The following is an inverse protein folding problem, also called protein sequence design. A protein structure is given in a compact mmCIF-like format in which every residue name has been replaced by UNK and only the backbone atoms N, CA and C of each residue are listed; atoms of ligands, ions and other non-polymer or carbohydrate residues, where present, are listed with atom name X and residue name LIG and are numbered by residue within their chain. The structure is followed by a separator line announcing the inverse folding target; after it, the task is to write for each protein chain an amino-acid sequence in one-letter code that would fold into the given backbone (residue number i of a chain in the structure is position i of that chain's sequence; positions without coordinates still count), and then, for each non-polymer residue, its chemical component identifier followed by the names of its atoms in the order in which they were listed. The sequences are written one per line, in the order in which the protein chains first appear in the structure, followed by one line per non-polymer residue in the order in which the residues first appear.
data_IF_886704237679
#
_entry.id   IF_886704237679
#
_cell.length_a   1.000
_cell.length_b   1.000
_cell.length_c   1.000
_cell.angle_alpha   90.00
_cell.angle_beta   90.00
_cell.angle_gamma   90.00
#
_symmetry.space_group_name_H-M   'P 1'
#
loop_
_entity.id
_entity.type
_entity.pdbx_description
1 polymer ?
#
# COMPACT_ATOMS: atom_id res chain seq x y z
N UNK A 1 14.31 -5.48 22.19
CA UNK A 1 14.83 -4.54 20.85
C UNK A 1 13.74 -3.30 20.98
N UNK A 2 14.79 -1.84 21.08
CA UNK A 2 13.64 -0.87 20.89
C UNK A 2 13.00 -0.33 19.66
N UNK A 3 12.48 0.35 19.59
CA UNK A 3 12.01 0.86 18.18
C UNK A 3 12.99 1.63 17.46
N UNK A 4 13.36 2.21 18.19
CA UNK A 4 14.81 3.40 18.02
C UNK A 4 16.23 2.51 17.28
N UNK A 5 16.62 1.19 18.35
CA UNK A 5 17.43 0.51 18.22
C UNK A 5 17.29 -0.15 16.65
N UNK A 6 16.22 -0.83 16.43
CA UNK A 6 15.91 -1.19 15.58
C UNK A 6 15.85 -0.39 14.33
N UNK A 7 15.32 0.60 14.01
CA UNK A 7 15.60 2.03 13.15
C UNK A 7 16.89 2.08 12.61
N UNK A 8 17.78 2.11 14.09
CA UNK A 8 19.48 2.34 13.92
C UNK A 8 19.96 1.27 13.37
N UNK A 9 19.45 -0.09 13.68
CA UNK A 9 20.46 -1.22 13.18
C UNK A 9 20.37 -1.84 11.58
N UNK A 10 21.74 -2.51 11.14
CA UNK A 10 21.38 -2.95 10.33
C UNK A 10 20.11 -4.39 9.67
N UNK A 11 18.91 -4.44 10.61
CA UNK A 11 17.84 -5.23 10.47
C UNK A 11 17.13 -4.24 9.68
N UNK A 12 16.79 -2.98 9.64
CA UNK A 12 16.09 -2.20 9.17
C UNK A 12 16.16 -2.64 7.55
N UNK A 13 17.72 -2.30 6.98
CA UNK A 13 18.23 -2.55 5.96
C UNK A 13 17.80 -3.68 5.34
N UNK A 14 18.13 -4.89 5.73
CA UNK A 14 18.08 -6.13 5.86
C UNK A 14 16.18 -6.85 4.85
N UNK A 15 15.34 -5.52 6.10
CA UNK A 15 14.15 -5.44 5.45
C UNK A 15 13.33 -4.43 5.30
N UNK A 16 13.85 -3.91 4.36
CA UNK A 16 13.41 -2.32 3.36
C UNK A 16 13.87 -2.83 2.40
N UNK A 17 15.71 -3.16 2.15
CA UNK A 17 15.98 -3.99 0.57
C UNK A 17 16.76 -2.70 0.46
N UNK A 18 16.45 -1.40 -0.15
CA UNK A 18 16.67 -0.50 -0.68
C UNK A 18 16.43 1.04 -0.05
N UNK A 19 17.16 1.81 -0.51
CA UNK A 19 17.31 3.77 0.23
C UNK A 19 17.20 3.54 1.78
N UNK A 20 18.00 2.76 2.64
CA UNK A 20 18.21 2.57 3.80
C UNK A 20 17.96 3.93 4.57
N UNK A 21 19.32 4.76 4.11
CA UNK A 21 19.24 6.00 4.91
C UNK A 21 18.62 7.18 4.86
N UNK A 22 17.34 6.84 3.83
CA UNK A 22 16.39 7.48 3.34
C UNK A 22 15.07 7.80 4.31
N UNK A 23 14.54 6.00 4.35
CA UNK A 23 13.86 5.65 5.52
C UNK A 23 14.29 5.43 6.82
N UNK A 24 15.53 6.02 7.03
CA UNK A 24 15.63 5.62 8.55
C UNK A 24 15.44 7.43 9.17
N UNK A 25 15.54 8.47 7.91
CA UNK A 25 14.96 9.85 8.59
C UNK A 25 13.92 10.18 8.60
N UNK A 26 12.70 9.38 8.05
CA UNK A 26 11.31 9.34 8.00
C UNK A 26 10.81 8.55 8.61
N UNK A 27 11.77 7.58 9.04
CA UNK A 27 11.22 6.51 10.45
C UNK A 27 11.22 7.38 11.50
N UNK A 28 12.60 7.90 11.70
CA UNK A 28 12.90 8.79 13.32
C UNK A 28 11.85 9.79 13.33
N UNK A 29 11.25 10.50 12.30
CA UNK A 29 10.17 11.50 12.75
C UNK A 29 9.40 10.74 12.70
N UNK A 30 8.91 9.92 12.01
CA UNK A 30 7.39 9.15 12.57
C UNK A 30 7.36 8.55 13.99
N UNK A 31 8.59 7.81 14.56
CA UNK A 31 8.88 7.70 16.02
C UNK A 31 8.82 8.35 17.18
N UNK A 32 9.20 9.99 16.85
CA UNK A 32 9.19 11.14 17.45
C UNK A 32 8.10 11.51 17.69
N UNK A 33 7.60 11.56 16.38
CA UNK A 33 5.79 12.38 16.47
C UNK A 33 4.77 11.26 16.77
N UNK A 34 5.38 9.85 16.95
CA UNK A 34 3.75 9.18 17.73
C UNK A 34 4.66 9.14 18.91
N UNK A 35 5.78 9.66 19.46
CA UNK A 35 5.99 9.71 21.39
C UNK A 35 5.96 7.93 21.25
N UNK A 36 7.33 7.22 20.48
CA UNK A 36 7.22 5.68 21.07
C UNK A 36 8.54 5.11 20.74
N UNK A 37 9.66 5.89 20.86
CA UNK A 37 11.21 5.67 20.56
C UNK A 37 11.56 4.29 21.28
N UNK A 38 11.51 4.72 22.90
CA UNK A 38 11.54 3.60 23.84
C UNK A 38 11.04 2.10 23.76
N UNK A 39 9.33 2.60 23.10
CA UNK A 39 8.83 1.52 23.29
C UNK A 39 9.44 0.01 22.52
N UNK A 40 9.16 -0.58 23.11
CA UNK A 40 9.75 -2.24 22.49
C UNK A 40 9.23 -2.97 20.98
N UNK A 41 9.65 -3.26 19.94
CA UNK A 41 9.11 -3.53 19.11
C UNK A 41 7.93 -4.98 18.90
N UNK A 42 7.91 -5.12 20.20
CA UNK A 42 6.17 -5.95 20.31
C UNK A 42 5.38 -5.23 20.83
N UNK A 43 5.40 -3.74 21.19
CA UNK A 43 4.13 -2.81 21.96
C UNK A 43 3.29 -3.09 20.79
N UNK A 44 1.82 -3.37 20.62
CA UNK A 44 0.90 -3.02 19.80
C UNK A 44 0.61 -1.71 19.74
N UNK A 45 0.50 -1.55 21.02
CA UNK A 45 -0.35 0.02 21.50
C UNK A 45 1.16 1.11 20.70
N UNK A 46 2.20 1.01 20.52
CA UNK A 46 3.06 1.62 19.98
C UNK A 46 3.26 1.65 18.62
N UNK A 47 3.04 -0.05 17.95
CA UNK A 47 2.45 0.10 16.85
C UNK A 47 1.59 0.68 16.09
N UNK A 48 0.03 0.56 16.90
CA UNK A 48 -0.72 1.39 16.38
C UNK A 48 -0.74 2.92 16.19
N UNK A 49 0.20 3.39 17.22
CA UNK A 49 0.41 4.95 17.15
C UNK A 49 1.50 5.54 16.00
N UNK A 50 2.03 4.49 16.08
CA UNK A 50 2.50 4.62 14.22
C UNK A 50 2.22 4.39 12.91
N UNK A 51 0.75 3.57 13.18
CA UNK A 51 0.17 3.66 12.22
C UNK A 51 -0.43 4.70 11.85
N UNK A 52 -1.07 5.18 13.27
CA UNK A 52 -2.06 6.64 13.15
C UNK A 52 -1.16 7.68 12.41
N UNK A 53 0.44 7.33 12.63
CA UNK A 53 0.86 8.80 12.15
C UNK A 53 1.12 9.20 10.96
N UNK A 54 0.61 10.43 10.22
CA UNK A 54 0.81 11.11 9.41
C UNK A 54 1.88 11.18 8.91
N UNK A 55 2.79 10.47 7.23
CA UNK A 55 3.80 10.46 6.80
C UNK A 55 3.83 10.12 5.37
N UNK A 56 3.47 11.61 4.42
CA UNK A 56 3.62 11.14 3.23
C UNK A 56 4.35 10.71 2.20
N UNK A 57 3.93 9.64 1.46
CA UNK A 57 4.93 9.07 0.27
C UNK A 57 4.33 9.13 -0.96
N UNK A 58 4.79 9.78 -1.76
CA UNK A 58 4.67 10.15 -3.39
C UNK A 58 4.30 8.45 -3.79
N UNK A 59 5.33 7.70 -3.97
CA UNK A 59 5.14 6.29 -4.53
C UNK A 59 3.82 5.42 -4.06
N UNK A 60 3.59 5.75 -3.12
CA UNK A 60 1.93 5.20 -2.64
C UNK A 60 0.73 6.34 -2.68
N UNK A 61 0.87 7.52 -3.30
CA UNK A 61 0.14 8.40 -3.67
C UNK A 61 0.29 7.98 -5.01
N UNK A 62 0.93 7.75 -5.85
CA UNK A 62 1.11 7.77 -7.45
C UNK A 62 0.67 6.11 -8.11
N UNK A 63 1.06 5.36 -6.87
CA UNK A 63 0.49 3.40 -7.59
C UNK A 63 -0.44 3.13 -6.51
N UNK A 64 -0.84 3.92 -5.20
CA UNK A 64 -1.38 3.42 -4.18
C UNK A 64 -1.99 1.68 -4.01
N UNK A 65 -2.80 1.23 -4.65
CA UNK A 65 -2.75 -0.07 -4.94
C UNK A 65 -1.51 -1.20 -5.33
N UNK A 66 -1.44 -0.54 -6.39
CA UNK A 66 -0.46 -1.23 -6.97
C UNK A 66 1.01 -1.49 -6.28
N UNK A 67 0.97 -0.13 -5.25
CA UNK A 67 2.31 0.03 -4.35
C UNK A 67 1.99 -1.24 -2.92
N UNK A 68 0.98 -0.91 -2.94
CA UNK A 68 0.45 -1.65 -1.18
C UNK A 68 0.95 -3.23 -1.39
N UNK A 69 0.61 -3.79 -2.88
CA UNK A 69 0.74 -4.93 -3.39
C UNK A 69 1.88 -5.02 -3.43
N UNK A 70 2.60 -4.04 -4.09
CA UNK A 70 4.29 -4.41 -4.43
C UNK A 70 5.14 -4.62 -2.82
N UNK A 71 4.72 -3.35 -1.58
CA UNK A 71 5.22 -3.47 -0.18
C UNK A 71 3.97 -4.59 0.41
N UNK A 72 3.41 -6.05 -0.09
CA UNK A 72 3.25 -6.82 0.54
C UNK A 72 1.80 -6.28 2.03
N UNK A 73 1.46 -5.37 1.43
CA UNK A 73 0.31 -5.10 2.19
C UNK A 73 -1.08 -6.05 1.55
N UNK A 74 -0.92 -7.01 1.04
CA UNK A 74 -1.84 -8.01 0.26
C UNK A 74 -3.55 -7.52 0.59
N UNK A 75 -3.58 -7.71 1.86
CA UNK A 75 -5.54 -7.39 2.29
C UNK A 75 -5.72 -6.07 1.63
N UNK A 76 -4.95 -5.36 2.13
CA UNK A 76 -5.45 -3.54 1.42
C UNK A 76 -5.40 -3.51 0.07
N UNK A 77 -4.09 -3.92 -0.39
CA UNK A 77 -3.80 -3.43 -1.63
C UNK A 77 -4.49 -4.49 -2.63
N UNK A 78 -5.14 -5.76 -2.61
CA UNK A 78 -5.74 -5.96 -3.39
C UNK A 78 -7.30 -6.01 -2.98
N UNK A 79 -7.71 -5.94 -1.69
CA UNK A 79 -9.09 -5.01 -1.63
C UNK A 79 -8.89 -3.87 -2.56
N UNK A 80 -8.05 -3.12 -2.52
CA UNK A 80 -8.21 -1.84 -3.07
C UNK A 80 -8.59 -1.68 -4.24
N UNK A 81 -7.82 -2.84 -5.40
CA UNK A 81 -8.15 -3.39 -6.60
C UNK A 81 -9.13 -3.73 -6.65
N UNK A 82 -9.79 -4.39 -5.99
CA UNK A 82 -11.19 -5.13 -6.24
C UNK A 82 -12.08 -3.63 -6.28
N UNK A 83 -12.06 -2.56 -5.36
CA UNK A 83 -13.25 -2.29 -4.39
C UNK A 83 -12.76 -0.65 -6.19
N UNK A 84 -11.66 -0.16 -6.60
CA UNK A 84 -11.44 0.64 -7.67
C UNK A 84 -11.58 0.23 -8.86
N UNK A 85 -11.73 -0.93 -9.04
CA UNK A 85 -11.17 -1.38 -10.45
C UNK A 85 -12.26 -2.67 -11.01
N UNK A 86 -12.38 -3.25 -10.30
CA UNK A 86 -13.44 -4.77 -10.22
C UNK A 86 -15.34 -4.13 -10.41
N UNK A 87 -15.67 -3.18 -8.72
CA UNK A 87 -16.70 -2.94 -9.36
C UNK A 87 -17.41 -1.90 -10.31
N UNK A 88 -16.43 -0.95 -10.52
CA UNK A 88 -16.58 -0.03 -12.12
C UNK A 88 -16.71 -0.44 -13.02
N UNK A 89 -16.02 -1.64 -13.40
CA UNK A 89 -16.34 -2.53 -14.23
C UNK A 89 -17.40 -3.44 -14.36
N UNK A 90 -17.60 -4.41 -13.12
CA UNK A 90 -19.22 -5.17 -13.39
C UNK A 90 -20.35 -4.05 -13.62
N UNK A 91 -20.24 -2.86 -13.05
CA UNK A 91 -21.26 -1.68 -13.23
C UNK A 91 -20.78 -1.64 -14.88
N UNK A 92 -20.40 -1.37 -15.55
CA UNK A 92 -20.01 -0.82 -17.04
C UNK A 92 -20.65 -2.15 -17.76
N UNK A 93 -20.61 -3.21 -17.26
CA UNK A 93 -20.91 -4.46 -18.13
C UNK A 93 -22.39 -4.78 -17.88
N UNK A 94 -22.80 -4.68 -16.59
CA UNK A 94 -24.45 -4.93 -16.59
C UNK A 94 -25.54 -3.68 -16.83
N UNK A 95 -24.44 -2.78 -16.47
CA UNK A 95 -25.51 -1.19 -17.26
C UNK A 95 -26.28 -0.82 -18.41
N UNK A 96 -26.97 -1.00 -18.95
CA UNK A 96 -26.96 -1.14 -20.54
C UNK A 96 -28.03 0.28 -20.73
N UNK A 97 -28.56 1.21 -19.54
CA UNK A 97 -29.09 2.25 -19.64
C UNK A 97 -28.46 3.22 -19.41
N UNK A 98 -28.07 4.05 -19.51
CA UNK A 98 -27.29 5.28 -19.86
C UNK A 98 -25.95 5.98 -18.33
N UNK A 99 -24.77 5.71 -19.48
CA UNK A 99 -23.70 6.12 -18.42
C UNK A 99 -24.16 7.87 -17.61
N UNK A 100 -24.41 7.43 -16.32
CA UNK A 100 -25.27 8.96 -15.50
C UNK A 100 -23.58 9.23 -14.87
N UNK A 101 -23.42 10.67 -15.47
CA UNK A 101 -22.39 11.65 -15.23
C UNK A 101 -21.98 11.52 -13.32
N UNK A 102 -23.06 11.52 -12.73
CA UNK A 102 -22.93 10.85 -11.69
C UNK A 102 -21.85 9.88 -11.08
N UNK A 103 -22.14 8.69 -11.50
CA UNK A 103 -21.68 7.48 -11.25
C UNK A 103 -19.89 7.89 -10.97
N UNK A 104 -19.55 8.30 -12.63
CA UNK A 104 -18.08 8.21 -13.37
C UNK A 104 -17.25 9.68 -12.17
N UNK A 105 -17.96 10.42 -12.16
CA UNK A 105 -18.09 11.44 -11.09
C UNK A 105 -17.31 11.14 -9.35
N UNK A 106 -18.19 10.00 -8.95
CA UNK A 106 -18.08 9.37 -7.40
C UNK A 106 -16.87 8.50 -7.58
N UNK A 107 -16.83 7.42 -8.68
CA UNK A 107 -15.62 6.91 -9.01
C UNK A 107 -14.38 7.66 -8.77
N UNK A 108 -14.29 8.49 -9.36
CA UNK A 108 -12.97 9.18 -9.76
C UNK A 108 -12.77 10.17 -8.62
N UNK A 109 -13.56 10.70 -7.63
CA UNK A 109 -13.47 10.92 -6.53
C UNK A 109 -12.76 10.19 -5.39
N UNK A 110 -13.49 8.62 -5.07
CA UNK A 110 -13.16 7.80 -4.52
C UNK A 110 -11.76 7.33 -5.09
N UNK A 111 -11.52 7.15 -6.11
CA UNK A 111 -9.86 7.05 -6.87
C UNK A 111 -8.91 7.66 -6.19
N UNK A 112 -9.22 9.24 -6.19
CA UNK A 112 -8.56 10.21 -5.70
C UNK A 112 -8.33 10.11 -3.96
N UNK A 113 -9.52 10.13 -3.35
CA UNK A 113 -9.40 9.83 -2.03
C UNK A 113 -8.50 8.29 -1.44
N UNK A 114 -8.65 7.49 -2.31
CA UNK A 114 -7.59 6.19 -1.78
C UNK A 114 -6.28 6.60 -1.80
N UNK A 115 -5.65 7.29 -3.25
CA UNK A 115 -4.71 7.94 -3.12
C UNK A 115 -4.01 8.84 -2.31
N UNK A 116 -4.84 9.51 -1.53
CA UNK A 116 -4.58 10.76 -0.78
C UNK A 116 -4.39 10.02 0.60
N UNK A 117 -5.33 9.51 0.85
CA UNK A 117 -4.89 8.14 1.96
C UNK A 117 -3.71 7.44 2.12
N UNK A 118 -3.91 6.77 0.31
CA UNK A 118 -2.18 5.83 0.79
C UNK A 118 -1.28 6.63 0.58
N UNK A 119 -0.92 7.75 0.09
CA UNK A 119 -0.21 8.85 0.48
C UNK A 119 -0.20 9.48 1.69
N UNK A 120 -1.25 9.92 2.84
CA UNK A 120 -0.70 10.45 3.85
C UNK A 120 -0.50 9.00 4.60
N UNK A 121 -0.47 7.41 4.40
CA UNK A 121 -0.32 6.65 6.14
C UNK A 121 1.05 5.79 4.93
N UNK A 122 1.30 6.15 3.67
CA UNK A 122 2.19 4.97 3.01
C UNK A 122 3.93 4.92 4.16
N UNK A 123 4.50 5.58 4.67
CA UNK A 123 5.48 5.64 5.11
C UNK A 123 5.54 4.22 6.37
N UNK A 124 4.28 4.86 6.89
CA UNK A 124 4.19 4.81 8.36
C UNK A 124 3.70 3.39 8.00
N UNK A 125 3.01 2.96 7.20
CA UNK A 125 2.18 1.57 6.59
C UNK A 125 3.70 0.25 6.76
N UNK A 126 5.01 1.17 5.96
CA UNK A 126 6.27 0.18 5.80
C UNK A 126 6.88 0.09 7.05
N UNK A 127 6.99 1.18 7.48
CA UNK A 127 7.71 0.91 9.35
C UNK A 127 6.55 0.11 10.42
N UNK A 128 5.50 0.20 10.28
CA UNK A 128 4.37 -0.83 11.13
C UNK A 128 5.32 -2.35 10.13
N UNK A 129 5.11 -2.66 9.31
CA UNK A 129 5.34 -3.85 8.95
C UNK A 129 6.87 -4.26 9.00
N UNK A 130 7.83 -3.48 8.77
CA UNK A 130 9.18 -3.18 8.95
C UNK A 130 9.28 -4.10 10.86
N UNK A 131 9.22 -3.34 11.82
CA UNK A 131 8.72 -3.91 12.64
C UNK A 131 8.11 -5.03 13.02
N UNK A 132 7.02 -5.65 12.30
CA UNK A 132 5.87 -6.65 12.47
C UNK A 132 7.10 -8.34 11.93
N UNK A 133 7.80 -7.64 10.98
CA UNK A 133 8.47 -8.85 9.92
C UNK A 133 9.51 -8.91 10.69
N UNK A 134 10.41 -7.95 11.64
CA UNK A 134 11.49 -8.27 12.36
C UNK A 134 10.75 -8.80 13.41
N UNK A 135 9.92 -8.68 14.38
CA UNK A 135 9.22 -9.74 15.06
C UNK A 135 8.66 -10.91 14.88
N UNK A 136 8.54 -11.36 13.77
CA UNK A 136 7.43 -12.73 13.93
C UNK A 136 8.16 -13.40 12.97
N UNK A 137 9.08 -12.80 12.42
CA UNK A 137 10.33 -13.88 11.08
C UNK A 137 11.49 -14.05 11.52
N UNK A 138 12.49 -15.25 12.22
CA UNK A 138 13.64 -15.56 11.61
C UNK A 138 14.54 -15.80 10.21
N UNK A 139 13.30 -15.76 9.50
CA UNK A 139 13.64 -16.30 7.75
C UNK A 139 14.51 -14.72 7.31
N UNK A 140 15.32 -14.58 7.04
CA UNK A 140 15.72 -13.27 5.98
C UNK A 140 14.81 -12.87 4.39
N UNK A 141 14.41 -14.04 4.11
CA UNK A 141 13.81 -14.09 3.04
C UNK A 141 12.31 -13.62 2.95
N UNK A 142 11.47 -13.94 4.25
CA UNK A 142 10.06 -13.40 4.62
C UNK A 142 10.10 -11.56 5.16
N UNK A 143 11.53 -11.87 5.85
CA UNK A 143 11.44 -10.16 5.59
C UNK A 143 11.35 -9.44 4.95
N UNK A 144 11.79 -9.87 3.84
CA UNK A 144 11.54 -8.65 2.71
C UNK A 144 10.25 -8.03 2.34
N UNK A 145 10.00 -6.79 2.21
CA UNK A 145 8.87 -6.22 2.73
C UNK A 145 8.38 -5.61 1.01
N UNK A 146 8.87 -6.61 0.05
CA UNK A 146 8.32 -6.37 -1.42
C UNK A 146 8.00 -7.66 -2.17
N UNK A 147 7.29 -7.53 -3.11
CA UNK A 147 6.49 -8.72 -3.56
C UNK A 147 6.49 -8.23 -5.53
N UNK A 148 7.76 -8.08 -6.13
CA UNK A 148 7.67 -7.99 -7.78
C UNK A 148 6.76 -9.02 -8.42
N UNK A 149 6.76 -10.09 -7.94
CA UNK A 149 5.74 -10.84 -8.55
C UNK A 149 4.23 -10.73 -8.66
N UNK A 150 4.18 -10.50 -6.73
CA UNK A 150 2.29 -9.67 -6.50
C UNK A 150 2.10 -8.96 -7.70
N UNK A 151 2.98 -7.82 -7.50
CA UNK A 151 2.84 -6.16 -8.16
C UNK A 151 2.78 -6.99 -10.07
N UNK A 152 3.68 -7.92 -10.56
CA UNK A 152 3.36 -8.22 -12.00
C UNK A 152 1.89 -8.87 -12.50
N UNK A 153 1.39 -9.62 -11.29
CA UNK A 153 0.06 -10.05 -11.53
C UNK A 153 -0.70 -9.16 -11.20
N UNK A 154 -1.26 -8.46 -10.51
CA UNK A 154 -1.77 -7.48 -11.08
C UNK A 154 -1.99 -6.44 -11.69
N UNK A 155 -0.55 -5.86 -12.70
CA UNK A 155 -0.55 -5.23 -13.54
C UNK A 155 -1.44 -6.18 -14.74
N UNK A 156 -0.75 -7.61 -14.93
CA UNK A 156 -1.69 -8.45 -16.10
C UNK A 156 -2.57 -8.72 -15.22
N UNK A 157 -2.94 -8.57 -14.68
CA UNK A 157 -4.95 -8.91 -14.29
C UNK A 157 -5.80 -7.32 -14.81
N UNK A 158 -4.59 -6.03 -14.55
CA UNK A 158 -5.44 -4.81 -14.91
C UNK A 158 -5.62 -4.94 -16.36
N UNK A 159 -4.55 -5.22 -17.43
CA UNK A 159 -4.28 -5.23 -18.74
C UNK A 159 -5.42 -6.36 -19.29
N UNK A 160 -5.00 -7.58 -18.85
CA UNK A 160 -6.32 -8.34 -18.86
C UNK A 160 -7.67 -8.00 -19.28
N UNK A 161 -8.26 -7.16 -17.86
CA UNK A 161 -9.83 -6.64 -17.33
C UNK A 161 -9.87 -5.21 -18.67
N UNK A 162 -9.03 -4.62 -18.91
CA UNK A 162 -8.69 -3.00 -20.04
C UNK A 162 -8.91 -4.09 -20.93
N UNK A 163 -8.12 -4.90 -21.68
CA UNK A 163 -8.49 -5.36 -23.38
C UNK A 163 -9.86 -5.93 -23.24
N UNK A 164 -10.26 -7.07 -22.35
CA UNK A 164 -11.93 -7.15 -22.19
C UNK A 164 -12.41 -6.47 -22.28
N UNK A 165 -12.77 -4.93 -21.72
CA UNK A 165 -13.61 -3.79 -22.09
C UNK A 165 -13.12 -3.42 -23.42
N UNK A 166 -12.15 -2.92 -23.83
CA UNK A 166 -12.01 -2.50 -25.39
C UNK A 166 -12.67 -3.80 -26.05
N UNK A 167 -12.01 -5.01 -26.11
CA UNK A 167 -12.77 -5.68 -27.07
C UNK A 167 -14.41 -6.17 -27.12
N UNK A 168 -15.30 -5.44 -25.85
CA UNK A 168 -16.81 -5.70 -25.62
C UNK A 168 -17.20 -4.52 -26.47
N UNK A 169 -16.49 -3.48 -26.13
CA UNK A 169 -16.91 -2.04 -27.10
C UNK A 169 -16.86 -1.94 -28.68
N UNK A 170 -15.73 -2.93 -29.13
CA UNK A 170 -15.65 -3.74 -30.23
C UNK A 170 -16.70 -3.84 -31.00
N UNK A 171 -16.75 -5.56 -30.03
CA UNK A 171 -17.95 -6.05 -30.79
C UNK A 171 -19.49 -5.74 -30.97
N UNK A 172 -19.28 -4.78 -30.02
CA UNK A 172 -20.79 -3.86 -29.87
C UNK A 172 -21.19 -2.57 -30.36
N UNK A 173 -20.10 -2.35 -31.50
CA UNK A 173 -19.72 -1.34 -32.27
C UNK A 173 -20.10 -1.64 -34.39
#
# INVERSE_FOLDING_TARGET
TTISEFIAGPALEETIVTNGPEYREKFSKIIEKADVQGSDTKDEQAIKKITSTLSWNWSAFLFSYLWLIYRRENLLGWGLLIVVWFFPYLASIYSVESPSPTLDTISWVVSLSVMVIVGIFGNSLILRNAIRAYGDTTLSAVRKQRSPIALWLAILLKIGMLGMVILLEFFNN
#
